data_IF_855411952758
#
_entry.id   IF_855411952758
#
_cell.length_a   1.000
_cell.length_b   1.000
_cell.length_c   1.000
_cell.angle_alpha   90.00
_cell.angle_beta   90.00
_cell.angle_gamma   90.00
#
_symmetry.space_group_name_H-M   'P 1'
#
loop_
_entity.id
_entity.type
_entity.pdbx_description
1 polymer ?
#
# COMPACT_ATOMS: atom_id res chain seq x y z
N UNK A 1 44.80 2.59 -19.51
CA UNK A 1 44.99 1.23 -20.93
C UNK A 1 44.87 0.12 -20.14
N UNK A 2 43.72 -0.67 -20.03
CA UNK A 2 44.26 -2.32 -19.76
C UNK A 2 42.48 -3.22 -19.59
N UNK A 3 41.76 -3.07 -20.86
CA UNK A 3 41.18 -3.90 -21.39
C UNK A 3 41.16 -5.73 -20.69
N UNK A 4 40.51 -5.74 -19.60
CA UNK A 4 40.40 -7.24 -19.26
C UNK A 4 39.42 -7.98 -19.83
N UNK A 5 39.38 -8.58 -21.12
CA UNK A 5 38.34 -9.69 -21.34
C UNK A 5 38.30 -10.78 -21.17
N UNK A 6 37.14 -11.61 -20.54
CA UNK A 6 37.05 -12.58 -19.83
C UNK A 6 36.09 -13.67 -20.89
N UNK A 7 36.26 -15.02 -21.42
CA UNK A 7 35.27 -15.26 -22.61
C UNK A 7 34.42 -16.08 -21.96
N UNK A 8 33.54 -16.52 -22.55
CA UNK A 8 32.17 -17.27 -22.54
C UNK A 8 32.23 -18.73 -22.99
N UNK A 9 32.57 -19.37 -21.59
CA UNK A 9 32.51 -21.14 -21.99
C UNK A 9 30.34 -21.69 -22.23
N UNK A 10 30.46 -21.75 -23.44
CA UNK A 10 29.67 -22.57 -23.69
C UNK A 10 29.77 -24.26 -24.06
N UNK A 11 28.77 -24.94 -23.03
CA UNK A 11 28.75 -26.23 -23.08
C UNK A 11 27.12 -27.00 -23.37
N UNK A 12 27.60 -27.14 -24.50
CA UNK A 12 26.43 -27.91 -24.79
C UNK A 12 26.15 -29.72 -24.10
N UNK A 13 25.54 -29.83 -23.96
CA UNK A 13 24.99 -31.80 -23.48
C UNK A 13 23.59 -32.17 -24.25
N UNK A 14 23.95 -32.83 -25.43
CA UNK A 14 22.94 -33.70 -25.91
C UNK A 14 22.69 -35.05 -25.39
N UNK A 15 21.56 -35.43 -24.90
CA UNK A 15 21.65 -36.83 -24.62
C UNK A 15 20.13 -37.30 -24.96
N UNK A 16 20.24 -37.83 -26.56
CA UNK A 16 19.05 -38.73 -26.82
C UNK A 16 18.84 -40.19 -26.14
N UNK A 17 17.65 -40.64 -25.84
CA UNK A 17 17.43 -41.54 -25.72
C UNK A 17 16.67 -42.14 -26.37
N UNK A 18 16.63 -42.96 -27.19
CA UNK A 18 15.64 -43.94 -28.30
C UNK A 18 14.86 -45.11 -27.38
N UNK A 19 13.86 -45.45 -27.50
CA UNK A 19 13.11 -46.88 -27.03
C UNK A 19 11.87 -47.19 -26.31
N UNK A 20 10.74 -47.25 -26.81
CA UNK A 20 10.72 -48.48 -27.61
C UNK A 20 8.71 -48.70 -28.04
N UNK A 21 8.74 -48.51 -29.54
CA UNK A 21 7.41 -48.95 -29.80
C UNK A 21 6.74 -50.49 -28.63
N UNK A 22 5.28 -50.53 -28.41
CA UNK A 22 4.66 -51.70 -28.27
C UNK A 22 3.16 -51.38 -28.36
N UNK A 23 2.58 -51.58 -29.29
CA UNK A 23 1.41 -51.84 -29.98
C UNK A 23 1.06 -52.70 -29.08
N UNK A 24 -0.66 -52.32 -28.35
CA UNK A 24 -1.56 -53.09 -28.25
C UNK A 24 -3.17 -52.56 -28.46
N UNK A 25 -3.84 -53.50 -29.28
CA UNK A 25 -5.11 -53.12 -29.52
C UNK A 25 -6.13 -53.45 -29.20
N UNK A 26 -6.96 -52.49 -29.11
CA UNK A 26 -8.62 -52.79 -28.98
C UNK A 26 -9.06 -52.59 -27.33
N UNK A 27 -9.72 -51.61 -27.04
CA UNK A 27 -10.96 -51.63 -26.11
C UNK A 27 -11.90 -49.81 -25.87
N UNK A 28 -12.46 -50.23 -27.13
CA UNK A 28 -13.98 -49.09 -26.67
C UNK A 28 -14.81 -49.55 -25.52
N UNK A 29 -14.75 -48.69 -25.03
CA UNK A 29 -15.61 -48.24 -24.29
C UNK A 29 -15.87 -46.46 -23.49
N UNK A 30 -17.26 -46.10 -24.42
CA UNK A 30 -16.96 -44.11 -24.10
C UNK A 30 -16.69 -44.38 -22.03
N UNK A 31 -15.73 -43.41 -21.74
CA UNK A 31 -16.22 -43.44 -20.55
C UNK A 31 -15.85 -41.02 -20.41
N UNK A 32 -16.89 -40.71 -20.13
CA UNK A 32 -17.15 -39.38 -20.05
C UNK A 32 -15.76 -38.60 -19.48
N UNK A 33 -15.29 -37.70 -20.06
CA UNK A 33 -14.22 -36.64 -20.06
C UNK A 33 -14.79 -35.73 -18.98
N UNK A 34 -14.81 -35.91 -17.99
CA UNK A 34 -14.70 -34.91 -16.72
C UNK A 34 -13.97 -34.24 -16.79
N UNK A 35 -13.59 -32.91 -17.65
CA UNK A 35 -12.89 -32.01 -17.18
C UNK A 35 -12.89 -31.38 -15.84
N UNK A 36 -12.22 -32.53 -14.29
CA UNK A 36 -12.42 -31.76 -13.28
C UNK A 36 -12.24 -30.21 -13.71
N UNK A 37 -12.63 -29.74 -13.39
CA UNK A 37 -12.35 -28.03 -13.01
C UNK A 37 -11.76 -27.64 -12.28
N UNK A 38 -10.92 -26.92 -12.14
CA UNK A 38 -10.04 -26.20 -10.75
C UNK A 38 -10.83 -25.66 -10.03
N UNK A 39 -11.35 -25.89 -8.93
CA UNK A 39 -11.81 -25.75 -8.21
C UNK A 39 -10.74 -23.92 -7.84
N UNK A 40 -11.37 -22.96 -7.89
CA UNK A 40 -9.92 -21.99 -7.44
C UNK A 40 -10.14 -21.73 -5.88
N UNK A 41 -8.60 -22.08 -5.32
CA UNK A 41 -8.57 -22.27 -4.12
C UNK A 41 -8.84 -20.94 -3.49
N UNK A 42 -9.88 -20.86 -2.84
CA UNK A 42 -10.22 -19.70 -2.37
C UNK A 42 -9.10 -19.25 -1.12
N UNK A 43 -8.01 -18.33 -1.01
CA UNK A 43 -7.58 -18.18 -0.03
C UNK A 43 -8.64 -18.15 0.76
N UNK A 44 -8.44 -18.31 2.04
CA UNK A 44 -8.78 -17.99 3.23
C UNK A 44 -8.88 -16.44 3.64
N UNK A 45 -9.94 -15.73 3.54
CA UNK A 45 -10.10 -14.77 4.29
C UNK A 45 -9.95 -13.84 5.59
N UNK A 46 -8.97 -13.14 5.78
CA UNK A 46 -8.92 -13.39 7.28
C UNK A 46 -10.16 -12.95 8.06
N UNK A 47 -10.34 -13.79 9.45
CA UNK A 47 -11.54 -13.76 10.30
C UNK A 47 -11.13 -12.46 11.48
N UNK A 48 -11.93 -11.67 11.25
CA UNK A 48 -11.48 -10.56 12.28
C UNK A 48 -12.50 -11.22 13.70
N UNK A 49 -12.73 -10.67 14.54
CA UNK A 49 -13.54 -11.16 16.37
C UNK A 49 -14.41 -10.51 16.35
N UNK A 50 -14.83 -9.32 15.64
CA UNK A 50 -15.66 -8.48 15.81
C UNK A 50 -15.96 -7.63 14.31
N UNK A 51 -17.57 -7.63 14.29
CA UNK A 51 -17.95 -6.91 12.80
C UNK A 51 -17.63 -5.76 13.05
N UNK A 52 -17.07 -4.86 11.53
CA UNK A 52 -17.31 -3.45 11.34
C UNK A 52 -18.48 -2.65 11.13
N UNK A 53 -18.49 -1.52 11.85
CA UNK A 53 -20.23 -0.87 11.92
C UNK A 53 -19.75 -0.07 10.80
N UNK A 54 -20.95 0.98 10.54
CA UNK A 54 -20.96 2.07 9.70
C UNK A 54 -19.87 2.76 9.87
N UNK A 55 -19.59 3.19 10.72
CA UNK A 55 -18.24 4.16 11.36
C UNK A 55 -16.74 4.01 11.08
N UNK A 56 -16.68 2.48 11.45
CA UNK A 56 -15.17 1.46 10.79
C UNK A 56 -15.19 1.53 9.51
N UNK A 57 -16.42 1.31 8.60
CA UNK A 57 -16.13 1.22 7.09
C UNK A 57 -16.16 2.43 6.72
N UNK A 58 -16.65 3.47 7.28
CA UNK A 58 -16.90 5.05 6.84
C UNK A 58 -14.95 5.53 7.21
N UNK A 59 -14.66 5.49 7.80
CA UNK A 59 -12.78 5.28 8.49
C UNK A 59 -12.23 5.21 7.64
N UNK A 60 -12.21 3.61 7.29
CA UNK A 60 -11.57 3.40 6.59
C UNK A 60 -11.64 3.38 4.95
N UNK A 61 -12.82 3.59 4.26
CA UNK A 61 -12.95 4.43 2.89
C UNK A 61 -12.44 5.69 2.75
N UNK A 62 -12.50 6.52 4.25
CA UNK A 62 -11.91 7.89 4.02
C UNK A 62 -10.01 7.94 4.33
N UNK A 63 -9.92 6.99 5.04
CA UNK A 63 -8.38 7.47 5.27
C UNK A 63 -7.17 6.45 4.48
N UNK A 64 -8.11 5.13 3.56
CA UNK A 64 -6.79 4.58 2.54
C UNK A 64 -6.77 5.61 1.76
N UNK A 65 -8.28 6.82 0.79
CA UNK A 65 -7.78 7.79 -0.20
C UNK A 65 -6.18 8.72 0.22
N UNK A 66 -7.04 8.81 1.75
CA UNK A 66 -5.76 10.22 2.08
C UNK A 66 -4.39 9.36 2.69
N UNK A 67 -4.30 8.19 2.98
CA UNK A 67 -2.65 7.61 3.11
C UNK A 67 -2.09 7.44 2.13
N UNK A 68 -3.25 7.41 0.50
CA UNK A 68 -2.79 7.14 -0.86
C UNK A 68 -2.01 8.65 -1.04
N UNK A 69 -2.36 9.74 -0.50
CA UNK A 69 -1.81 11.02 -0.92
C UNK A 69 -0.56 10.76 -0.22
N UNK A 70 -0.19 10.47 1.23
CA UNK A 70 0.91 10.64 2.01
C UNK A 70 1.80 9.62 1.15
N UNK A 71 1.83 8.28 0.42
CA UNK A 71 2.43 7.83 -0.36
C UNK A 71 3.01 8.11 -1.86
N UNK A 72 2.05 9.30 -2.02
CA UNK A 72 2.35 9.76 -3.96
C UNK A 72 3.36 11.02 -2.91
N UNK A 73 2.54 12.18 -2.05
CA UNK A 73 3.94 12.98 -1.31
C UNK A 73 5.43 12.17 -1.80
N UNK A 74 5.77 11.06 -0.77
CA UNK A 74 6.62 10.26 -0.24
C UNK A 74 7.54 9.86 -1.43
N UNK A 75 6.55 9.41 -2.48
CA UNK A 75 7.48 8.91 -3.50
C UNK A 75 8.07 10.24 -4.55
N UNK A 76 7.55 11.43 -4.44
CA UNK A 76 8.09 12.76 -5.07
C UNK A 76 9.64 12.95 -4.56
N UNK A 77 9.77 12.64 -3.26
CA UNK A 77 10.82 13.05 -2.32
C UNK A 77 11.84 12.32 -3.16
N UNK A 78 12.27 10.79 -3.38
CA UNK A 78 12.94 10.34 -3.83
C UNK A 78 13.60 11.17 -5.33
N UNK A 79 12.74 12.12 -6.01
CA UNK A 79 12.89 12.57 -7.12
C UNK A 79 13.78 13.78 -6.97
N UNK A 80 12.78 14.66 -5.93
CA UNK A 80 12.87 15.86 -5.82
C UNK A 80 14.42 16.51 -4.53
N UNK A 81 14.59 15.63 -3.66
CA UNK A 81 15.69 16.14 -2.99
C UNK A 81 16.57 15.13 -2.85
N UNK A 82 17.73 15.14 -2.38
CA UNK A 82 18.86 14.83 -1.81
C UNK A 82 19.31 14.44 -0.18
N UNK A 83 18.45 15.18 0.50
CA UNK A 83 18.35 15.65 2.01
C UNK A 83 18.21 14.54 2.64
N UNK A 84 19.61 13.52 3.25
CA UNK A 84 19.06 12.19 3.86
C UNK A 84 17.51 11.82 4.64
N UNK A 85 18.10 13.05 5.94
CA UNK A 85 16.65 13.39 6.61
C UNK A 85 15.61 13.67 6.17
N UNK A 86 15.23 14.02 4.97
CA UNK A 86 13.90 13.57 4.29
C UNK A 86 13.44 12.69 3.36
N UNK A 87 14.26 12.17 2.61
CA UNK A 87 14.14 10.51 2.04
C UNK A 87 14.29 9.43 3.16
N UNK A 88 14.83 9.98 4.47
CA UNK A 88 14.46 8.43 5.16
C UNK A 88 13.33 8.82 5.88
N UNK A 89 12.93 10.20 6.16
CA UNK A 89 11.02 9.82 6.50
C UNK A 89 10.28 9.97 5.43
N UNK A 90 10.19 9.70 4.15
CA UNK A 90 9.64 9.50 3.40
C UNK A 90 9.55 8.07 2.87
N UNK A 91 10.18 7.64 3.16
CA UNK A 91 10.59 5.95 2.79
C UNK A 91 9.91 5.72 4.12
N UNK A 92 10.05 5.92 5.52
CA UNK A 92 9.42 5.33 7.01
C UNK A 92 7.89 5.26 6.37
N UNK A 93 7.70 6.87 6.19
CA UNK A 93 6.01 6.91 6.01
C UNK A 93 5.06 6.48 4.90
N UNK A 94 6.10 5.97 3.45
CA UNK A 94 5.05 5.17 2.64
C UNK A 94 5.06 3.84 3.08
N UNK A 95 6.55 2.81 3.61
CA UNK A 95 6.08 2.06 4.34
C UNK A 95 4.94 1.59 5.14
N UNK A 96 4.97 2.33 6.71
CA UNK A 96 3.92 2.50 7.20
C UNK A 96 2.33 2.84 6.53
N UNK A 97 2.71 3.53 5.67
CA UNK A 97 1.14 4.22 5.48
C UNK A 97 0.55 2.85 4.34
N UNK A 98 1.46 2.17 3.60
CA UNK A 98 0.85 1.14 2.84
C UNK A 98 0.58 -0.16 3.67
N UNK A 99 1.18 -0.48 4.81
CA UNK A 99 1.08 -1.49 5.63
C UNK A 99 -0.71 -0.99 6.35
N UNK A 100 -1.12 -0.12 7.06
CA UNK A 100 -2.08 0.67 7.01
C UNK A 100 -3.07 0.45 5.86
N UNK A 101 -3.18 0.91 4.51
CA UNK A 101 -4.29 0.99 3.64
C UNK A 101 -4.05 -0.82 3.26
N UNK A 102 -3.82 -1.73 3.43
CA UNK A 102 -3.62 -3.36 3.08
C UNK A 102 -4.43 -3.57 4.30
N UNK A 103 -4.17 -2.78 5.88
CA UNK A 103 -4.89 -3.40 6.85
C UNK A 103 -6.36 -2.80 6.40
N UNK A 104 -6.84 -2.04 6.23
CA UNK A 104 -7.99 -0.96 5.66
C UNK A 104 -8.67 -1.77 4.36
N UNK A 105 -8.07 -2.41 3.93
CA UNK A 105 -8.70 -2.84 2.77
C UNK A 105 -9.55 -4.07 3.09
N UNK A 106 -8.19 -4.59 3.94
CA UNK A 106 -8.82 -6.75 4.58
C UNK A 106 -9.80 -6.41 5.03
N UNK A 107 -10.14 -4.92 5.85
CA UNK A 107 -11.22 -4.80 7.28
C UNK A 107 -12.22 -4.17 5.76
N UNK A 108 -12.87 -3.92 4.33
CA UNK A 108 -13.39 -3.48 3.82
C UNK A 108 -14.06 -5.12 3.34
N UNK A 109 -13.02 -5.62 2.67
CA UNK A 109 -13.34 -6.85 2.07
C UNK A 109 -14.03 -7.95 3.12
N UNK A 110 -13.40 -7.62 4.13
CA UNK A 110 -14.44 -8.86 5.31
C UNK A 110 -15.84 -8.20 5.61
N UNK A 111 -16.57 -6.54 5.57
CA UNK A 111 -17.13 -6.43 5.70
C UNK A 111 -18.29 -6.34 4.39
N UNK A 112 -17.64 -7.11 3.31
CA UNK A 112 -18.27 -7.21 1.55
C UNK A 112 -18.23 -5.42 1.73
N UNK A 113 -17.62 -4.52 1.38
CA UNK A 113 -17.43 -3.13 1.11
C UNK A 113 -16.68 -3.29 0.45
N UNK A 114 -16.48 -1.92 -0.07
CA UNK A 114 -15.25 -1.56 -1.24
C UNK A 114 -15.34 -0.48 -0.79
N UNK A 115 -13.68 -0.28 -1.42
CA UNK A 115 -12.83 0.65 -0.70
C UNK A 115 -12.94 1.77 -1.62
N UNK A 116 -13.22 2.10 -3.05
CA UNK A 116 -13.81 3.32 -3.40
C UNK A 116 -15.06 3.46 -3.36
N UNK A 117 -16.31 3.42 -2.16
CA UNK A 117 -17.06 3.66 -1.30
C UNK A 117 -17.59 4.85 -2.02
N UNK A 118 -18.60 4.69 -2.57
CA UNK A 118 -19.53 5.61 -2.93
C UNK A 118 -20.23 6.86 -1.74
N UNK A 119 -20.17 6.34 -0.43
CA UNK A 119 -20.35 7.49 0.87
C UNK A 119 -19.15 8.34 0.74
N UNK A 120 -17.96 8.21 -0.12
CA UNK A 120 -16.89 9.56 0.78
C UNK A 120 -17.11 10.46 -0.35
N UNK A 121 -17.45 10.16 -1.32
CA UNK A 121 -18.24 11.00 -2.56
C UNK A 121 -18.20 12.50 -2.28
N UNK A 122 -17.67 13.30 -1.92
CA UNK A 122 -18.26 14.65 -1.27
C UNK A 122 -18.07 15.32 0.04
N UNK A 123 -17.79 14.27 1.00
CA UNK A 123 -16.88 14.54 2.41
C UNK A 123 -15.35 14.96 2.07
N UNK A 124 -15.24 16.16 2.67
CA UNK A 124 -13.99 16.82 2.77
C UNK A 124 -13.33 16.19 3.95
N UNK A 125 -12.03 15.90 3.08
CA UNK A 125 -10.72 14.94 4.21
C UNK A 125 -10.09 16.14 4.66
N UNK A 126 -9.88 16.11 5.42
CA UNK A 126 -8.84 17.60 6.45
C UNK A 126 -7.46 17.18 6.16
N UNK A 127 -6.74 17.54 6.26
CA UNK A 127 -4.92 17.88 5.64
C UNK A 127 -4.78 17.25 4.37
N UNK A 128 -5.79 16.98 3.04
CA UNK A 128 -5.64 16.37 2.11
C UNK A 128 -4.70 18.21 1.18
N UNK A 129 -3.44 17.80 0.35
CA UNK A 129 -2.83 18.48 -0.06
C UNK A 129 -3.78 18.49 -1.23
N UNK A 130 -3.62 19.79 -1.49
CA UNK A 130 -4.71 20.39 -3.45
C UNK A 130 -3.83 20.15 -4.47
N UNK A 131 -4.34 20.19 -5.38
CA UNK A 131 -3.95 19.58 -6.65
C UNK A 131 -2.87 20.77 -7.03
N UNK A 132 -3.19 21.50 -7.23
CA UNK A 132 -2.54 22.89 -6.67
C UNK A 132 -1.30 22.71 -6.46
N UNK A 133 -1.03 22.38 -5.30
CA UNK A 133 0.18 22.46 -4.08
C UNK A 133 0.73 21.24 -4.58
N UNK A 134 0.05 20.12 -4.92
CA UNK A 134 0.96 19.03 -5.69
C UNK A 134 1.56 19.69 -6.75
N UNK A 135 0.79 20.03 -7.64
CA UNK A 135 1.54 20.45 -8.92
C UNK A 135 2.41 21.21 -8.17
N UNK A 136 3.09 22.28 -7.52
CA UNK A 136 3.96 22.57 -6.82
C UNK A 136 5.40 22.36 -6.31
N UNK A 137 4.43 20.95 -5.79
CA UNK A 137 5.64 19.98 -5.09
C UNK A 137 6.47 19.27 -5.99
N UNK A 138 5.74 18.89 -7.25
CA UNK A 138 6.12 17.70 -8.24
C UNK A 138 7.24 18.81 -9.15
N UNK A 139 7.52 19.88 -8.87
CA UNK A 139 7.83 21.44 -9.93
C UNK A 139 9.32 22.12 -8.90
N UNK A 140 9.19 21.97 -7.56
CA UNK A 140 10.05 22.10 -6.51
C UNK A 140 10.78 21.06 -6.27
N UNK A 141 12.47 21.63 -6.18
CA UNK A 141 13.99 21.01 -5.61
C UNK A 141 14.77 21.29 -4.57
N UNK A 142 15.02 19.96 -4.08
CA UNK A 142 15.73 20.62 -2.81
C UNK A 142 15.52 21.42 -2.25
N UNK A 143 16.03 22.36 -1.54
CA UNK A 143 15.45 22.91 -0.23
C UNK A 143 14.14 23.93 -0.33
N UNK A 144 13.16 24.08 -1.24
CA UNK A 144 12.07 24.28 -2.00
C UNK A 144 11.39 22.79 -1.46
N UNK A 145 12.22 22.34 -2.22
CA UNK A 145 10.47 20.56 -2.01
C UNK A 145 10.53 20.62 -0.55
N UNK A 146 11.85 20.46 0.26
CA UNK A 146 12.16 19.76 1.10
C UNK A 146 11.07 20.54 2.29
N UNK A 147 10.87 22.12 2.14
CA UNK A 147 10.22 22.64 2.88
C UNK A 147 8.34 22.58 3.12
N UNK A 148 8.29 22.54 1.54
CA UNK A 148 7.14 22.33 1.10
C UNK A 148 6.35 20.57 1.24
N UNK A 149 7.52 19.72 0.83
CA UNK A 149 7.18 18.22 1.73
C UNK A 149 6.56 18.58 3.23
N UNK A 150 7.70 18.93 3.89
CA UNK A 150 7.10 19.18 5.13
C UNK A 150 6.23 19.82 5.73
N UNK A 151 6.01 20.89 5.33
CA UNK A 151 4.43 21.63 5.55
C UNK A 151 3.78 21.20 5.14
N UNK A 152 3.36 20.45 3.87
CA UNK A 152 2.32 20.11 3.63
C UNK A 152 2.09 18.24 4.26
N UNK A 153 2.99 17.64 4.52
CA UNK A 153 3.00 16.29 5.31
C UNK A 153 2.67 16.49 6.82
N UNK A 154 3.47 17.93 7.35
CA UNK A 154 2.60 18.49 8.85
C UNK A 154 0.83 18.46 8.84
N UNK A 155 0.49 18.73 7.77
CA UNK A 155 -0.95 19.29 8.13
C UNK A 155 -1.91 18.21 7.34
N UNK A 156 -1.51 17.33 6.24
CA UNK A 156 -1.96 15.64 6.14
C UNK A 156 -1.54 14.77 7.41
N UNK A 157 -0.95 15.20 7.91
CA UNK A 157 -0.66 13.77 9.09
C UNK A 157 -1.31 14.70 10.47
N UNK A 158 -1.89 16.11 10.29
CA UNK A 158 -2.94 16.66 11.60
C UNK A 158 -4.33 16.62 10.96
N UNK A 159 -4.82 16.32 10.07
CA UNK A 159 -6.20 15.41 9.22
C UNK A 159 -6.35 14.26 9.46
N UNK A 160 -5.20 13.22 9.29
CA UNK A 160 -5.16 11.60 9.76
C UNK A 160 -5.47 11.73 11.17
N UNK A 161 -4.69 12.54 11.97
CA UNK A 161 -5.21 12.37 13.73
C UNK A 161 -6.66 12.71 13.83
N UNK A 162 -7.07 13.94 13.11
CA UNK A 162 -8.32 13.96 13.46
C UNK A 162 -9.35 13.10 13.22
N UNK A 163 -9.44 12.44 11.59
CA UNK A 163 -10.12 10.96 11.58
C UNK A 163 -9.95 10.03 12.39
N UNK A 164 -8.47 9.76 12.70
CA UNK A 164 -8.56 8.54 13.93
C UNK A 164 -8.93 9.07 15.03
N UNK A 165 -9.25 9.98 15.85
CA UNK A 165 -9.58 10.34 16.71
C UNK A 165 -11.57 10.54 16.33
N UNK A 166 -11.84 11.01 15.49
CA UNK A 166 -13.11 10.34 15.09
C UNK A 166 -13.63 9.33 15.38
N UNK A 167 -12.99 8.42 14.68
CA UNK A 167 -13.83 6.91 14.89
C UNK A 167 -13.27 6.48 16.39
N UNK A 168 -12.40 6.67 16.91
CA UNK A 168 -11.61 6.63 18.06
C UNK A 168 -12.86 6.49 19.45
N UNK A 169 -13.68 8.00 19.20
CA UNK A 169 -15.16 8.43 19.80
C UNK A 169 -16.05 7.02 19.91
N UNK A 170 -16.19 6.44 18.51
CA UNK A 170 -17.26 6.36 18.06
C UNK A 170 -16.97 4.60 18.09
N UNK A 171 -16.21 3.52 18.02
CA UNK A 171 -15.61 2.42 17.42
C UNK A 171 -15.85 1.25 18.25
N UNK A 172 -16.45 0.24 18.37
CA UNK A 172 -16.53 -0.60 19.52
C UNK A 172 -15.39 -2.06 18.68
N UNK A 173 -14.97 -1.53 18.11
CA UNK A 173 -14.05 -2.61 16.82
C UNK A 173 -12.71 -2.55 17.54
N UNK A 174 -12.09 -3.70 18.23
CA UNK A 174 -10.67 -3.82 19.04
C UNK A 174 -9.69 -3.49 17.74
N UNK A 175 -9.67 -3.88 16.57
CA UNK A 175 -8.35 -3.91 15.70
C UNK A 175 -8.92 -2.20 14.86
N UNK A 176 -10.00 -1.66 14.89
CA UNK A 176 -10.09 -0.65 14.28
C UNK A 176 -9.67 0.20 15.24
N UNK A 177 -9.94 0.05 16.87
CA UNK A 177 -9.15 1.06 17.94
C UNK A 177 -7.55 1.02 18.07
N UNK A 178 -7.14 0.00 17.76
CA UNK A 178 -5.63 -0.10 17.92
C UNK A 178 -5.33 0.28 16.39
N UNK A 179 -5.71 0.52 15.47
CA UNK A 179 -4.75 0.95 14.30
C UNK A 179 -5.18 2.86 14.58
N UNK A 180 -6.39 3.04 15.15
CA UNK A 180 -6.81 3.97 14.79
C UNK A 180 -5.65 5.15 15.96
N UNK A 181 -5.53 4.49 16.83
CA UNK A 181 -4.92 4.58 17.93
C UNK A 181 -3.16 4.70 17.85
N UNK A 182 -2.56 3.95 17.14
CA UNK A 182 -1.39 3.49 16.46
C UNK A 182 -0.93 5.15 15.64
N UNK A 183 -1.74 5.30 14.69
CA UNK A 183 -1.81 6.11 13.71
C UNK A 183 -2.02 8.00 14.55
N UNK A 184 -2.29 7.85 15.21
CA UNK A 184 -2.22 8.90 16.29
C UNK A 184 -1.08 9.25 17.01
N UNK A 185 -0.17 7.67 17.35
CA UNK A 185 0.84 8.30 18.05
C UNK A 185 1.82 8.47 16.97
N UNK A 186 1.57 7.03 16.17
CA UNK A 186 3.08 7.70 14.99
C UNK A 186 2.74 9.10 14.33
N UNK A 187 1.80 9.54 13.89
CA UNK A 187 1.82 10.71 12.96
C UNK A 187 2.11 12.30 14.13
N UNK A 188 1.68 11.65 15.39
CA UNK A 188 2.19 12.90 16.05
C UNK A 188 3.39 12.84 16.45
N UNK A 189 4.35 12.04 16.21
CA UNK A 189 5.79 11.58 16.48
C UNK A 189 6.63 12.35 14.96
N UNK A 190 6.36 11.76 14.07
CA UNK A 190 6.55 12.60 13.23
C UNK A 190 6.27 13.98 12.44
N UNK A 191 4.91 14.16 12.95
CA UNK A 191 4.79 16.03 13.09
C UNK A 191 5.98 16.93 14.24
N UNK A 192 6.57 15.80 15.19
CA UNK A 192 7.67 16.73 15.72
C UNK A 192 8.56 16.90 15.19
N UNK A 193 9.41 15.65 14.69
CA UNK A 193 10.29 15.45 13.89
C UNK A 193 10.25 16.25 12.54
N UNK A 194 8.96 16.70 11.73
CA UNK A 194 8.98 17.06 10.42
C UNK A 194 9.34 18.92 10.79
N UNK A 195 8.40 19.18 12.18
CA UNK A 195 8.50 20.34 12.53
C UNK A 195 10.28 20.87 13.30
N UNK A 196 11.01 20.03 13.76
CA UNK A 196 11.97 20.00 14.14
C UNK A 196 13.14 20.32 12.70
N UNK A 197 12.59 19.69 11.60
CA UNK A 197 13.47 19.88 10.23
C UNK A 197 13.42 20.97 9.42
N UNK A 198 11.88 21.43 9.35
CA UNK A 198 11.38 22.55 9.19
C UNK A 198 12.12 23.88 10.11
N UNK A 199 12.48 23.85 11.08
CA UNK A 199 13.06 25.05 12.11
C UNK A 199 14.99 25.07 11.79
N UNK A 200 15.84 24.05 11.42
CA UNK A 200 16.85 23.88 10.75
C UNK A 200 17.00 24.96 10.03
#
# INVERSE_FOLDING_TARGET
>A
MNKIVVPIALSALLALSLGGCSSELFGFLNQGNETQAQRPTTTPSPTFAQPFDANDIMFAQMMIPHHSQAVELATLAEANTTTPAILDLAARIDGAQHTEIHTMEAWLAAAGSLADGHGAHGMSMPGLVSDADMALLEQATAAEFDALFLSHMIQHHEGAIDMANDVLATTMNDDVRALATAIVAAQTAEIAEMSNLLGQ
#
